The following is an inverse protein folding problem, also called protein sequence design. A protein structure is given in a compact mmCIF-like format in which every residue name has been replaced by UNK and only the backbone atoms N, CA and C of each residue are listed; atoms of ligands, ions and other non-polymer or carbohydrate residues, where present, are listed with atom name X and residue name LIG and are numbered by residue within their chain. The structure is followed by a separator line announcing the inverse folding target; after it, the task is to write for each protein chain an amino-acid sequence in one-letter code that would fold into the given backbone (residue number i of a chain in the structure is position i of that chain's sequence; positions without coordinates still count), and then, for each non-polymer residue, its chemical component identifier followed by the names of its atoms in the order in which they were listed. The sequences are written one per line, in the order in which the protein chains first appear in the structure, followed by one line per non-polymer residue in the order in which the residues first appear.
data_IF_606940547725
#
_entry.id   IF_606940547725
#
_cell.length_a   1.000
_cell.length_b   1.000
_cell.length_c   1.000
_cell.angle_alpha   90.00
_cell.angle_beta   90.00
_cell.angle_gamma   90.00
#
_symmetry.space_group_name_H-M   'P 1'
#
loop_
_entity.id
_entity.type
_entity.pdbx_description
1 polymer ?
#
# COMPACT_ATOMS: atom_id res chain seq x y z
N UNK A 1 -18.08 5.48 -3.48
CA UNK A 1 -18.47 4.45 -1.98
C UNK A 1 -19.92 4.54 -2.18
N UNK A 2 -20.39 3.46 -1.91
CA UNK A 2 -21.85 2.95 -1.95
C UNK A 2 -22.27 3.49 -0.78
N UNK A 3 -21.79 3.69 0.44
CA UNK A 3 -22.36 4.57 2.04
C UNK A 3 -22.04 5.55 2.00
N UNK A 4 -21.70 6.31 0.83
CA UNK A 4 -21.44 7.57 0.81
C UNK A 4 -19.93 8.09 1.15
N UNK A 5 -19.13 9.37 1.97
CA UNK A 5 -18.13 9.36 2.38
C UNK A 5 -17.95 9.39 3.52
N UNK A 6 -18.95 9.70 4.26
CA UNK A 6 -18.74 9.82 5.81
C UNK A 6 -19.21 8.28 6.53
N UNK A 7 -18.82 7.17 5.47
CA UNK A 7 -18.94 5.98 6.26
C UNK A 7 -17.80 6.01 7.00
N UNK A 8 -16.60 6.36 6.71
CA UNK A 8 -15.24 6.33 7.15
C UNK A 8 -15.29 7.12 8.70
N UNK A 9 -15.69 7.67 8.83
CA UNK A 9 -16.13 8.32 10.38
C UNK A 9 -16.65 6.80 11.30
N UNK A 10 -17.21 5.98 10.56
CA UNK A 10 -17.73 4.94 11.62
C UNK A 10 -17.31 3.98 11.23
N UNK A 11 -15.83 3.41 10.53
CA UNK A 11 -15.23 2.24 9.90
C UNK A 11 -13.70 2.00 11.09
N UNK A 12 -13.46 1.16 11.34
CA UNK A 12 -12.70 0.18 11.92
C UNK A 12 -12.01 -0.97 11.43
N UNK A 13 -10.53 -0.30 10.95
CA UNK A 13 -9.82 -1.41 10.09
C UNK A 13 -9.09 -2.23 11.19
N UNK A 14 -9.84 -3.73 10.57
CA UNK A 14 -8.75 -4.66 11.32
C UNK A 14 -7.91 -5.80 10.36
N UNK A 15 -6.64 -6.11 10.97
CA UNK A 15 -6.15 -6.95 10.15
C UNK A 15 -5.50 -7.82 11.00
N UNK A 16 -5.66 -9.00 10.36
CA UNK A 16 -5.87 -10.29 10.64
C UNK A 16 -4.30 -10.81 10.58
N UNK A 17 -4.00 -12.30 11.05
CA UNK A 17 -2.20 -12.62 10.75
C UNK A 17 -1.74 -12.18 11.55
N UNK A 18 -1.85 -11.49 13.37
CA UNK A 18 -1.23 -11.02 14.36
C UNK A 18 -0.30 -12.24 15.11
N UNK A 19 -0.09 -13.47 14.34
CA UNK A 19 0.66 -14.55 14.78
C UNK A 19 1.63 -14.67 13.95
N UNK A 20 1.22 -14.02 12.50
CA UNK A 20 2.46 -14.54 11.40
C UNK A 20 3.72 -12.96 11.47
N UNK A 21 3.03 -11.65 12.11
CA UNK A 21 3.52 -10.91 12.44
C UNK A 21 4.45 -10.93 13.53
N UNK A 22 3.89 -11.39 14.89
CA UNK A 22 4.82 -12.11 15.93
C UNK A 22 6.16 -12.67 15.27
N UNK A 23 5.84 -14.02 14.31
CA UNK A 23 6.75 -14.52 14.18
C UNK A 23 8.20 -13.53 13.53
N UNK A 24 7.70 -12.45 12.69
CA UNK A 24 8.97 -11.72 12.26
C UNK A 24 9.28 -10.61 13.32
N UNK A 25 9.13 -10.83 14.55
CA UNK A 25 9.84 -10.04 15.22
C UNK A 25 9.47 -8.33 15.00
N UNK A 26 8.70 -7.94 14.36
CA UNK A 26 8.28 -6.32 13.89
C UNK A 26 7.04 -6.37 15.34
N UNK A 27 6.86 -5.23 15.38
CA UNK A 27 5.79 -4.31 15.81
C UNK A 27 4.82 -3.89 14.94
N UNK A 28 3.47 -4.09 15.34
CA UNK A 28 2.65 -3.54 14.10
C UNK A 28 2.73 -2.26 13.74
N UNK A 29 3.09 -1.33 14.51
CA UNK A 29 3.32 -0.04 14.37
C UNK A 29 4.47 0.07 13.03
N UNK A 30 5.70 -0.48 13.52
CA UNK A 30 6.82 -0.81 12.43
C UNK A 30 6.03 -1.32 11.18
N UNK A 31 4.99 -2.42 11.03
CA UNK A 31 4.21 -2.74 9.96
C UNK A 31 3.83 -2.01 9.42
N UNK A 32 2.84 -1.19 10.33
CA UNK A 32 2.25 -0.19 9.28
C UNK A 32 2.77 1.42 9.12
N UNK A 33 4.04 1.07 9.26
CA UNK A 33 5.46 2.72 8.84
C UNK A 33 5.50 1.85 7.28
N UNK A 34 5.73 0.54 7.30
CA UNK A 34 6.47 -0.18 5.94
C UNK A 34 5.13 0.15 4.72
N UNK A 35 4.16 0.32 4.86
CA UNK A 35 2.78 0.17 4.28
C UNK A 35 2.97 0.73 2.98
N UNK A 36 2.23 0.41 2.22
CA UNK A 36 1.91 1.34 0.59
C UNK A 36 1.05 2.51 1.34
N UNK A 37 1.47 3.50 0.12
CA UNK A 37 0.37 4.86 0.23
C UNK A 37 -1.11 4.76 0.59
N UNK A 38 -1.67 3.82 -0.38
CA UNK A 38 -2.99 3.75 -0.20
C UNK A 38 -3.29 3.33 1.24
N UNK A 39 -2.79 2.00 1.32
CA UNK A 39 -3.42 1.37 2.93
C UNK A 39 -3.20 2.78 4.16
N UNK A 40 -1.90 3.53 4.08
CA UNK A 40 -1.68 4.39 4.63
C UNK A 40 -2.99 5.62 4.81
N UNK A 41 -3.64 5.93 3.62
CA UNK A 41 -4.84 6.58 3.31
C UNK A 41 -5.52 6.27 3.68
N UNK A 42 -5.82 5.23 3.98
CA UNK A 42 -7.56 4.63 4.49
C UNK A 42 -7.27 4.65 6.19
N UNK A 43 -6.53 4.23 6.21
CA UNK A 43 -6.43 4.25 7.75
C UNK A 43 -6.13 6.13 8.68
N UNK A 44 -5.81 6.63 7.56
CA UNK A 44 -5.92 8.63 8.11
C UNK A 44 -7.13 8.69 7.97
N UNK A 45 -7.99 8.12 7.13
CA UNK A 45 -9.34 8.34 6.80
C UNK A 45 -10.21 7.89 7.96
N UNK A 46 -9.83 6.55 8.28
CA UNK A 46 -10.29 6.00 9.48
C UNK A 46 -10.06 6.43 10.82
N UNK A 47 -9.35 7.58 11.13
CA UNK A 47 -8.46 8.50 12.35
C UNK A 47 -7.60 7.54 12.72
N UNK A 48 -6.87 7.03 12.26
CA UNK A 48 -6.28 5.62 12.85
C UNK A 48 -6.93 4.59 13.43
N UNK A 49 -7.93 4.22 13.48
CA UNK A 49 -8.78 3.43 14.47
C UNK A 49 -8.24 2.15 13.77
N UNK A 50 -7.35 1.35 14.28
CA UNK A 50 -6.29 0.17 13.41
C UNK A 50 -6.78 -0.73 14.71
N UNK A 51 -7.16 -2.13 14.49
CA UNK A 51 -6.41 -3.38 15.26
C UNK A 51 -6.47 -4.39 14.51
N UNK A 52 -5.06 -4.92 15.36
CA UNK A 52 -4.66 -6.13 14.80
C UNK A 52 -4.97 -7.41 15.30
N UNK A 53 -5.68 -8.61 14.90
CA UNK A 53 -6.37 -9.39 15.42
C UNK A 53 -4.98 -11.10 14.99
N UNK A 54 -4.68 -11.56 16.03
CA UNK A 54 -4.61 -13.22 15.89
C UNK A 54 -5.60 -13.60 16.31
N UNK A 55 -5.89 -14.62 14.78
CA UNK A 55 -7.47 -15.53 14.97
C UNK A 55 -6.75 -16.78 15.25
N UNK A 56 -5.73 -17.01 15.36
CA UNK A 56 -5.23 -18.56 15.94
C UNK A 56 -5.02 -18.74 17.32
N UNK A 57 -4.87 -17.55 17.90
CA UNK A 57 -4.65 -18.05 19.56
C UNK A 57 -5.83 -18.95 20.37
N UNK A 58 -5.39 -19.22 21.63
CA UNK A 58 -6.26 -20.02 21.84
C UNK A 58 -6.04 -19.62 23.55
N UNK A 59 -5.00 -18.51 23.63
CA UNK A 59 -5.36 -18.18 25.03
C UNK A 59 -6.08 -16.70 25.33
N UNK A 60 -7.19 -17.17 26.72
CA UNK A 60 -8.16 -16.61 26.37
C UNK A 60 -8.06 -15.03 26.85
N UNK A 61 -6.98 -15.11 27.88
CA UNK A 61 -6.44 -13.62 28.31
C UNK A 61 -6.03 -12.95 26.36
N UNK A 62 -5.09 -13.53 25.63
CA UNK A 62 -5.17 -12.50 24.90
C UNK A 62 -6.19 -12.33 23.64
N UNK A 63 -7.46 -12.89 23.57
CA UNK A 63 -8.52 -12.77 23.11
C UNK A 63 -9.49 -11.84 23.61
N UNK A 64 -9.31 -11.62 25.14
CA UNK A 64 -9.94 -10.87 25.66
C UNK A 64 -9.39 -9.35 25.80
N UNK A 65 -7.92 -9.22 25.16
CA UNK A 65 -7.28 -8.17 25.20
C UNK A 65 -7.46 -7.43 23.89
N UNK A 66 -7.56 -8.23 22.67
CA UNK A 66 -8.01 -8.34 21.62
C UNK A 66 -9.35 -7.26 21.25
N UNK A 67 -10.58 -8.24 22.07
CA UNK A 67 -11.78 -8.12 22.05
C UNK A 67 -12.06 -6.08 22.53
N UNK A 68 -11.22 -6.03 23.87
CA UNK A 68 -11.12 -4.77 25.16
C UNK A 68 -10.87 -3.77 23.95
N UNK A 69 -9.48 -4.18 23.37
CA UNK A 69 -9.04 -2.78 21.96
C UNK A 69 -10.14 -2.50 21.06
N UNK A 70 -10.91 -3.77 20.14
CA UNK A 70 -11.47 -3.13 19.35
C UNK A 70 -13.01 -2.81 19.89
N UNK A 71 -13.34 -2.85 21.25
CA UNK A 71 -14.80 -2.23 21.77
C UNK A 71 -14.45 -1.11 22.50
N UNK A 72 -13.06 -0.38 22.92
CA UNK A 72 -12.48 0.71 23.04
C UNK A 72 -12.21 1.85 21.67
N UNK A 73 -12.11 0.98 20.45
CA UNK A 73 -12.77 1.65 19.09
C UNK A 73 -14.24 2.24 18.82
N UNK A 74 -14.68 1.16 19.32
CA UNK A 74 -16.17 1.15 19.09
C UNK A 74 -16.83 2.41 19.43
N UNK A 75 -16.59 2.29 20.76
CA UNK A 75 -17.04 3.53 21.84
C UNK A 75 -16.89 4.44 21.51
N UNK A 76 -15.39 5.06 20.63
CA UNK A 76 -15.52 6.00 20.31
C UNK A 76 -15.84 6.49 18.78
N UNK A 77 -15.80 5.37 18.06
CA UNK A 77 -16.93 5.67 17.08
C UNK A 77 -18.10 6.06 17.79
N UNK A 78 -19.03 5.55 18.00
CA UNK A 78 -20.20 5.79 18.85
C UNK A 78 -20.21 7.91 19.75
N UNK A 79 -19.31 7.61 20.22
CA UNK A 79 -19.25 8.86 20.73
C UNK A 79 -18.84 10.16 20.22
N UNK A 80 -18.38 10.18 19.27
CA UNK A 80 -17.80 10.54 17.67
C UNK A 80 -18.97 11.56 17.24
N UNK A 81 -19.68 10.26 16.77
CA UNK A 81 -20.89 10.35 15.95
C UNK A 81 -22.16 10.36 16.77
N UNK A 82 -21.95 11.34 17.94
CA UNK A 82 -23.26 11.28 19.05
C UNK A 82 -24.23 10.32 18.97
N UNK A 83 -23.36 9.38 19.28
CA UNK A 83 -24.21 8.27 19.74
C UNK A 83 -25.02 7.53 18.81
N UNK A 84 -25.21 8.39 17.55
CA UNK A 84 -25.95 7.81 16.29
C UNK A 84 -25.39 6.93 15.74
N UNK A 85 -26.32 5.72 15.36
CA UNK A 85 -25.68 4.77 14.53
C UNK A 85 -25.69 5.23 12.73
N UNK A 86 -24.64 4.92 12.13
CA UNK A 86 -24.66 5.20 10.61
C UNK A 86 -26.19 5.23 9.85
N UNK A 87 -26.36 6.07 9.14
CA UNK A 87 -27.64 6.35 8.64
C UNK A 87 -27.37 6.93 7.19
N UNK A 88 -27.23 6.40 6.02
CA UNK A 88 -27.42 7.09 4.91
C UNK A 88 -28.51 7.24 4.36
N UNK A 89 -29.28 7.81 3.56
CA UNK A 89 -30.35 8.32 2.49
C UNK A 89 -31.64 6.98 2.66
N UNK A 90 -31.01 5.82 2.33
CA UNK A 90 -31.68 4.34 1.70
C UNK A 90 -32.10 3.69 3.35
N UNK A 91 -30.99 3.90 4.57
CA UNK A 91 -31.05 3.16 5.41
C UNK A 91 -32.25 4.07 6.42
N UNK A 92 -32.19 5.40 6.13
CA UNK A 92 -32.82 6.00 6.86
C UNK A 92 -34.59 5.54 6.06
N UNK A 93 -34.67 5.72 4.88
CA UNK A 93 -36.25 5.16 3.96
C UNK A 93 -36.46 4.77 4.32
N UNK A 94 -35.77 2.92 4.43
CA UNK A 94 -36.26 1.87 5.30
C UNK A 94 -36.62 1.72 6.71
N UNK A 95 -35.51 2.20 7.32
CA UNK A 95 -35.98 2.73 8.82
C UNK A 95 -37.32 3.19 8.69
N UNK A 96 -37.70 4.37 8.64
CA UNK A 96 -38.78 5.15 8.34
C UNK A 96 -39.79 4.41 8.04
N UNK A 97 -39.18 3.36 6.86
CA UNK A 97 -40.83 2.59 6.55
C UNK A 97 -41.07 1.26 7.16
N UNK A 98 -40.00 0.43 7.87
CA UNK A 98 -40.42 -0.09 8.99
C UNK A 98 -41.41 0.37 10.39
N UNK A 99 -41.09 1.83 10.50
CA UNK A 99 -42.12 2.22 11.82
C UNK A 99 -43.20 2.99 11.49
N UNK A 100 -43.74 2.56 10.06
CA UNK A 100 -45.00 3.27 9.44
C UNK A 100 -45.58 1.84 9.63
N UNK A 101 -44.99 0.92 9.02
CA UNK A 101 -45.86 -0.95 8.94
C UNK A 101 -46.17 -0.87 10.39
N UNK A 102 -45.26 -0.66 11.25
CA UNK A 102 -45.63 -0.60 12.78
C UNK A 102 -46.34 -0.35 13.40
N UNK A 103 -46.89 0.71 12.91
CA UNK A 103 -48.44 2.09 13.65
C UNK A 103 -49.42 1.71 12.76
N UNK A 104 -49.38 1.06 11.14
CA UNK A 104 -50.58 0.71 10.34
C UNK A 104 -51.06 -0.81 11.03
N UNK A 105 -49.81 -1.77 12.22
CA UNK A 105 -50.37 -2.94 12.39
C UNK A 105 -51.14 -2.55 13.73
N UNK A 106 -51.33 -1.44 14.11
CA UNK A 106 -51.55 -1.20 15.49
C UNK A 106 -53.40 -0.71 14.82
N UNK A 107 -53.23 -0.53 13.76
CA UNK A 107 -54.23 0.41 13.18
C UNK A 107 -55.45 -0.76 12.76
N UNK A 108 -54.92 -2.06 12.36
CA UNK A 108 -56.00 -3.40 11.95
C UNK A 108 -56.20 -3.90 13.45
N UNK A 109 -55.65 -3.51 14.87
CA UNK A 109 -56.07 -4.34 15.47
C UNK A 109 -57.66 -3.21 16.18
N UNK A 110 -57.78 -2.01 15.96
CA UNK A 110 -58.49 -1.41 16.27
C UNK A 110 -59.89 -1.96 15.32
N UNK A 111 -60.03 -2.64 14.33
CA UNK A 111 -60.94 -3.51 13.53
C UNK A 111 -61.70 -4.37 13.45
N UNK A 112 -62.06 -4.59 14.86
CA UNK A 112 -63.31 -5.45 14.91
C UNK A 112 -64.62 -5.05 14.86
N UNK A 113 -65.24 -5.09 13.59
CA UNK A 113 -66.59 -5.02 13.52
C UNK A 113 -66.77 -4.24 12.23
N UNK A 114 -65.64 -3.92 11.46
CA UNK A 114 -66.19 -3.41 10.11
C UNK A 114 -66.25 -4.62 8.84
N UNK A 115 -67.26 -3.59 7.75
CA UNK A 115 -67.80 -4.01 6.94
C UNK A 115 -66.63 -4.65 5.90
N UNK A 116 -67.00 -5.56 5.20
CA UNK A 116 -66.38 -6.48 4.29
C UNK A 116 -65.62 -5.76 2.77
N UNK A 117 -66.61 -4.96 2.57
CA UNK A 117 -66.13 -3.86 1.18
C UNK A 117 -65.06 -2.97 2.03
N UNK A 118 -65.15 -2.15 3.36
CA UNK A 118 -64.41 -1.45 3.57
C UNK A 118 -62.98 -1.80 3.94
N UNK A 119 -62.76 -3.47 4.99
CA UNK A 119 -61.95 -4.47 5.11
C UNK A 119 -61.05 -4.15 3.71
N UNK A 120 -61.58 -4.59 2.01
CA UNK A 120 -61.39 -5.04 0.90
C UNK A 120 -60.48 -3.12 0.54
N UNK A 121 -60.84 -2.05 0.56
CA UNK A 121 -60.48 -0.92 -0.11
C UNK A 121 -59.29 -0.40 0.82
N UNK A 122 -59.28 -1.11 2.52
CA UNK A 122 -58.17 -0.77 3.10
C UNK A 122 -56.57 -1.47 2.72
N UNK A 123 -57.41 -3.07 2.77
CA UNK A 123 -56.17 -3.93 1.98
C UNK A 123 -55.62 -3.32 0.97
N UNK A 124 -56.13 -2.68 -0.09
CA UNK A 124 -55.43 -2.57 -1.63
C UNK A 124 -54.93 -0.84 -0.99
N UNK A 125 -55.44 -0.14 0.01
CA UNK A 125 -54.79 1.07 0.26
C UNK A 125 -53.16 0.51 0.74
N UNK A 126 -53.47 -0.29 1.86
CA UNK A 126 -52.10 -1.09 2.14
C UNK A 126 -51.32 -0.90 0.97
N UNK A 127 -51.52 -2.22 0.42
CA UNK A 127 -50.86 -2.90 -0.94
C UNK A 127 -50.24 -2.24 -1.65
N UNK A 128 -50.84 -0.99 -2.05
CA UNK A 128 -50.30 -0.07 -3.10
C UNK A 128 -49.69 1.27 -2.27
N UNK A 129 -49.83 1.36 -1.01
CA UNK A 129 -48.53 2.10 -0.35
C UNK A 129 -47.72 1.38 -0.24
N UNK A 130 -47.38 -0.15 0.32
CA UNK A 130 -46.03 -0.79 0.34
C UNK A 130 -45.75 -0.54 -1.41
N UNK A 131 -46.17 -1.12 -1.97
CA UNK A 131 -45.52 -1.26 -3.77
C UNK A 131 -45.22 0.40 -3.43
N UNK A 132 -45.67 1.35 -4.00
CA UNK A 132 -45.22 2.66 -3.95
C UNK A 132 -43.59 2.78 -3.06
N UNK A 133 -43.51 2.58 -1.99
CA UNK A 133 -42.63 2.49 -0.93
C UNK A 133 -41.12 1.61 -1.47
N UNK A 134 -41.58 -0.19 -1.71
CA UNK A 134 -40.76 -0.60 -2.58
C UNK A 134 -40.23 0.06 -3.51
N UNK A 135 -41.05 0.66 -5.02
CA UNK A 135 -40.37 0.87 -6.04
C UNK A 135 -39.37 2.14 -5.76
N UNK A 136 -39.89 3.03 -4.57
CA UNK A 136 -39.07 4.00 -4.97
C UNK A 136 -37.82 3.71 -4.15
N UNK A 137 -37.56 3.13 -3.05
CA UNK A 137 -36.12 2.38 -2.50
C UNK A 137 -35.59 2.06 -3.48
N UNK A 138 -35.87 0.53 -4.20
CA UNK A 138 -36.03 -0.06 -5.72
C UNK A 138 -35.15 1.16 -6.17
N UNK A 139 -35.59 1.98 -6.67
CA UNK A 139 -34.89 3.11 -7.83
C UNK A 139 -33.86 3.97 -7.18
N UNK A 140 -34.11 4.52 -5.82
CA UNK A 140 -32.83 4.71 -5.19
C UNK A 140 -31.49 3.92 -4.77
N UNK A 141 -31.27 2.35 -4.57
CA UNK A 141 -30.81 1.50 -4.50
C UNK A 141 -30.25 0.89 -5.84
N UNK A 142 -30.94 1.61 -7.03
CA UNK A 142 -30.77 1.23 -8.42
C UNK A 142 -29.63 2.29 -9.23
N UNK A 143 -30.22 3.75 -8.90
CA UNK A 143 -29.50 4.76 -9.19
C UNK A 143 -28.00 4.99 -8.77
N UNK A 144 -28.08 4.37 -7.11
CA UNK A 144 -26.73 4.67 -6.26
C UNK A 144 -25.80 3.36 -6.79
N UNK A 145 -26.35 2.53 -7.21
CA UNK A 145 -25.25 1.79 -8.10
C UNK A 145 -24.56 1.97 -8.59
N UNK A 146 -25.71 2.67 -9.83
CA UNK A 146 -25.28 3.07 -11.65
C UNK A 146 -24.13 3.93 -10.76
N UNK A 147 -24.42 5.11 -10.24
CA UNK A 147 -23.33 6.31 -9.80
C UNK A 147 -22.05 5.88 -9.58
N UNK A 148 -22.38 4.85 -8.32
CA UNK A 148 -20.92 4.23 -8.41
C UNK A 148 -19.94 3.41 -9.34
N UNK A 149 -20.68 2.88 -10.12
CA UNK A 149 -20.20 2.03 -11.21
C UNK A 149 -19.43 3.05 -12.01
N UNK A 150 -20.38 3.86 -12.49
CA UNK A 150 -19.64 4.45 -12.99
C UNK A 150 -18.19 5.55 -12.65
N UNK A 151 -18.42 5.95 -11.69
CA UNK A 151 -17.49 6.36 -11.39
C UNK A 151 -15.99 5.84 -11.02
N UNK A 152 -16.22 4.34 -10.48
CA UNK A 152 -15.20 3.35 -10.56
C UNK A 152 -14.73 2.93 -11.94
N UNK A 153 -15.41 2.65 -13.12
CA UNK A 153 -15.22 2.71 -14.26
C UNK A 153 -14.11 3.53 -15.08
N UNK A 154 -14.57 5.42 -14.09
CA UNK A 154 -13.80 5.79 -14.82
C UNK A 154 -12.45 6.42 -14.14
N UNK A 155 -12.38 5.68 -12.66
CA UNK A 155 -11.34 5.65 -11.74
C UNK A 155 -10.42 4.55 -12.20
N UNK A 156 -10.61 4.07 -12.83
CA UNK A 156 -10.28 2.67 -13.14
C UNK A 156 -9.41 2.53 -14.52
N UNK A 157 -10.04 3.75 -15.20
CA UNK A 157 -9.31 4.12 -16.81
C UNK A 157 -8.52 4.85 -16.44
N UNK A 158 -8.58 6.14 -15.51
CA UNK A 158 -7.68 6.67 -15.05
C UNK A 158 -6.81 5.98 -14.59
N UNK A 159 -6.42 4.69 -13.72
CA UNK A 159 -5.32 4.27 -13.43
C UNK A 159 -4.51 3.76 -14.32
N UNK A 160 -5.48 2.76 -15.07
CA UNK A 160 -4.68 1.80 -16.30
C UNK A 160 -3.89 3.23 -17.46
N UNK A 161 -4.58 3.68 -17.26
CA UNK A 161 -3.65 4.70 -18.37
C UNK A 161 -2.23 5.45 -17.39
N UNK A 162 -2.89 5.42 -16.31
CA UNK A 162 -1.10 6.16 -15.38
C UNK A 162 -0.38 4.71 -15.19
N UNK A 163 -0.86 3.73 -14.86
CA UNK A 163 -0.16 2.39 -14.89
C UNK A 163 0.62 2.18 -16.93
N UNK A 164 -0.23 2.61 -17.78
CA UNK A 164 0.46 2.48 -18.96
C UNK A 164 1.75 3.28 -19.13
N UNK A 165 1.80 4.46 -18.93
CA UNK A 165 2.91 5.79 -18.90
C UNK A 165 3.83 5.05 -18.00
N UNK A 166 3.89 4.80 -16.39
CA UNK A 166 4.93 3.95 -15.52
C UNK A 166 5.53 3.22 -16.18
N UNK A 167 4.62 2.33 -17.35
CA UNK A 167 5.44 0.69 -17.92
C UNK A 167 6.41 1.12 -18.75
N UNK A 168 5.49 2.50 -19.63
CA UNK A 168 6.75 3.13 -20.59
C UNK A 168 7.87 3.46 -20.03
N UNK A 169 8.02 4.67 -18.91
CA UNK A 169 9.13 5.07 -18.20
C UNK A 169 9.79 4.19 -18.28
N UNK A 170 9.43 2.86 -17.44
CA UNK A 170 10.22 1.75 -16.84
C UNK A 170 10.89 1.13 -18.11
N UNK A 171 10.57 1.18 -19.18
CA UNK A 171 10.93 0.39 -20.37
C UNK A 171 12.22 1.57 -20.96
N UNK A 172 12.06 2.97 -20.98
CA UNK A 172 12.86 3.48 -21.13
C UNK A 172 13.96 3.72 -20.26
N UNK A 173 13.94 3.69 -18.97
CA UNK A 173 14.73 3.71 -17.69
C UNK A 173 15.55 2.52 -18.03
N UNK A 174 15.08 1.17 -18.11
CA UNK A 174 15.45 -0.25 -18.53
C UNK A 174 16.60 -0.26 -20.25
N UNK A 175 16.25 0.31 -20.68
CA UNK A 175 16.80 0.49 -21.82
C UNK A 175 18.42 1.44 -21.88
N UNK A 176 18.25 2.43 -21.06
CA UNK A 176 19.05 3.44 -20.69
C UNK A 176 19.94 2.91 -19.82
N UNK A 177 19.76 1.75 -18.89
CA UNK A 177 20.66 1.15 -18.18
C UNK A 177 21.68 0.34 -18.58
N UNK A 178 20.96 -0.43 -19.67
CA UNK A 178 21.51 -1.37 -20.90
C UNK A 178 22.17 -0.55 -21.33
N UNK A 179 22.28 0.25 -21.69
CA UNK A 179 23.41 1.17 -22.86
C UNK A 179 24.52 1.41 -21.71
N UNK A 180 24.15 2.13 -20.58
CA UNK A 180 24.75 2.84 -19.65
C UNK A 180 25.98 0.83 -19.17
N UNK A 181 25.43 0.22 -18.85
CA UNK A 181 26.01 -0.99 -18.67
C UNK A 181 27.13 -1.82 -19.85
N UNK A 182 26.80 -1.25 -20.96
CA UNK A 182 27.88 -1.94 -22.15
C UNK A 182 29.01 -0.56 -22.45
N UNK A 183 28.41 0.40 -22.33
CA UNK A 183 29.26 1.53 -22.07
C UNK A 183 30.07 1.74 -20.78
N UNK A 184 30.12 1.03 -19.64
CA UNK A 184 31.23 0.49 -18.49
C UNK A 184 32.15 -0.35 -18.53
N UNK A 185 31.43 -1.53 -19.63
CA UNK A 185 32.12 -2.31 -20.01
C UNK A 185 33.11 -2.29 -20.63
N UNK A 186 33.05 -1.72 -21.78
CA UNK A 186 33.87 -1.01 -22.77
C UNK A 186 35.07 -0.38 -22.08
N UNK A 187 34.52 0.38 -20.99
CA UNK A 187 35.47 1.31 -20.61
C UNK A 187 36.24 0.84 -19.33
N UNK A 188 35.91 -0.42 -19.05
CA UNK A 188 36.77 -0.93 -17.90
C UNK A 188 37.49 -2.23 -18.77
N UNK A 189 37.20 -2.54 -20.03
CA UNK A 189 37.98 -3.18 -20.93
C UNK A 189 39.53 -1.96 -21.20
N UNK A 190 38.75 -1.23 -22.00
CA UNK A 190 40.28 -0.29 -22.08
C UNK A 190 40.88 0.61 -20.85
N UNK A 191 39.88 -0.04 -20.04
CA UNK A 191 41.35 0.80 -18.75
C UNK A 191 42.14 -0.68 -18.62
N UNK A 192 41.61 -1.76 -18.90
CA UNK A 192 42.88 -3.11 -18.12
C UNK A 192 43.67 -3.34 -19.23
N UNK A 193 43.10 -2.83 -20.33
CA UNK A 193 43.98 -2.80 -21.61
C UNK A 193 45.05 -1.62 -21.77
N UNK A 194 44.99 -0.51 -20.97
CA UNK A 194 45.81 0.26 -20.96
C UNK A 194 46.66 0.07 -19.70
N UNK A 195 46.34 -0.19 -18.20
CA UNK A 195 46.64 -1.23 -17.05
C UNK A 195 48.36 -1.52 -17.55
N UNK A 196 47.36 -3.01 -18.58
CA UNK A 196 48.44 -3.91 -18.97
C UNK A 196 49.66 -3.44 -19.61
N UNK A 197 49.18 -2.05 -20.81
CA UNK A 197 50.78 -1.10 -21.25
C UNK A 197 51.62 -0.73 -20.39
N UNK A 198 50.93 -0.08 -19.30
CA UNK A 198 51.32 0.86 -18.64
C UNK A 198 52.34 -0.19 -17.30
N UNK A 199 52.21 -1.70 -17.11
CA UNK A 199 52.98 -2.59 -16.43
C UNK A 199 53.51 -2.57 -17.17
N UNK A 200 53.77 -2.96 -18.34
CA UNK A 200 54.86 -3.82 -19.55
C UNK A 200 55.72 -2.58 -19.69
N UNK A 201 55.89 -1.44 -19.64
CA UNK A 201 56.47 -0.30 -19.91
C UNK A 201 57.32 0.25 -18.80
N UNK A 202 56.87 0.06 -17.43
CA UNK A 202 57.12 0.18 -15.97
C UNK A 202 58.47 -0.84 -16.19
N UNK A 203 58.07 -2.22 -16.03
CA UNK A 203 58.67 -3.23 -16.06
C UNK A 203 60.11 -3.36 -16.93
N UNK A 204 60.17 -2.69 -18.13
CA UNK A 204 61.12 -2.55 -19.17
C UNK A 204 61.90 -1.52 -18.92
N UNK A 205 61.37 0.00 -17.94
CA UNK A 205 61.95 0.82 -17.20
C UNK A 205 63.19 0.11 -16.10
N UNK A 206 62.58 -0.28 -14.94
CA UNK A 206 63.18 -1.00 -14.31
C UNK A 206 64.21 -1.61 -14.94
N UNK A 207 63.83 -2.51 -15.90
CA UNK A 207 65.39 -3.30 -16.46
C UNK A 207 66.30 -2.76 -17.04
N UNK A 208 65.96 -1.29 -18.14
CA UNK A 208 66.67 -0.52 -17.90
C UNK A 208 67.59 0.18 -16.57
N UNK A 209 66.86 1.04 -16.08
CA UNK A 209 67.38 1.08 -14.83
C UNK A 209 68.89 0.42 -14.25
N UNK A 210 68.07 -1.38 -13.82
CA UNK A 210 68.56 -2.19 -13.30
C UNK A 210 70.06 -2.41 -14.06
N UNK A 211 70.23 -2.45 -15.63
CA UNK A 211 71.39 -2.60 -16.29
C UNK A 211 72.26 -1.44 -16.44
N UNK A 212 71.71 -0.13 -16.04
CA UNK A 212 72.52 1.28 -15.89
C UNK A 212 73.48 1.29 -14.93
N UNK A 213 72.43 0.38 -13.73
CA UNK A 213 72.88 0.71 -12.42
C UNK A 213 74.41 -0.37 -12.67
N UNK A 214 74.10 -1.24 -12.64
CA UNK A 214 75.16 -2.50 -13.28
C UNK A 214 76.29 -2.37 -13.85
N UNK A 215 76.19 -1.44 -15.07
CA UNK A 215 77.35 -0.91 -15.81
C UNK A 215 78.16 0.37 -14.99
N UNK A 216 77.58 1.31 -14.10
CA UNK A 216 77.66 2.30 -13.35
C UNK A 216 78.83 1.96 -12.23
N UNK A 217 78.33 0.85 -11.60
CA UNK A 217 78.78 -0.44 -10.61
C UNK A 217 80.51 -0.54 -11.01
N UNK A 218 80.27 -1.50 -12.18
CA UNK A 218 81.63 -1.99 -12.78
C UNK A 218 82.41 -0.55 -13.35
N UNK A 219 82.14 0.52 -13.56
CA UNK A 219 82.73 1.27 -14.01
C UNK A 219 83.73 2.11 -12.75
N UNK A 220 82.57 2.12 -11.81
CA UNK A 220 83.41 2.30 -10.21
C UNK A 220 84.05 1.60 -9.64
N UNK A 221 84.09 0.68 -9.81
CA UNK A 221 85.09 -0.43 -9.27
C UNK A 221 86.30 -0.20 -10.35
N UNK A 222 86.26 -0.09 -11.48
CA UNK A 222 87.43 0.25 -12.68
C UNK A 222 88.13 1.20 -12.13
N UNK A 223 87.19 2.01 -11.71
CA UNK A 223 88.09 3.70 -11.36
C UNK A 223 88.85 3.47 -9.97
N UNK A 224 87.95 2.83 -9.61
CA UNK A 224 88.72 2.91 -8.05
C UNK A 224 89.85 1.60 -8.01
N UNK A 225 89.96 0.75 -9.14
CA UNK A 225 91.08 0.28 -9.01
C UNK A 225 92.32 0.79 -9.99
N UNK A 226 91.71 1.31 -10.49
CA UNK A 226 93.26 2.48 -11.32
C UNK A 226 93.72 3.56 -10.49
N UNK A 227 92.83 3.70 -9.52
CA UNK A 227 93.08 5.09 -8.79
C UNK A 227 93.88 4.39 -7.43
N UNK A 228 94.11 2.81 -7.33
CA UNK A 228 94.53 2.06 -6.15
C UNK A 228 96.38 1.88 -6.73
N UNK A 229 96.44 1.77 -8.07
CA UNK A 229 97.24 1.38 -9.41
C UNK A 229 98.40 2.71 -9.00
N UNK A 230 97.82 4.08 -9.47
CA UNK A 230 98.31 5.37 -8.78
C UNK A 230 99.35 5.46 -7.78
N UNK A 231 98.23 4.81 -6.85
CA UNK A 231 98.91 5.57 -5.62
C UNK A 231 100.36 4.71 -4.97
N UNK A 232 100.72 3.52 -5.60
CA UNK A 232 101.86 2.96 -4.99
C UNK A 232 102.75 2.94 -5.61
N UNK A 233 103.20 4.36 -6.44
CA UNK A 233 104.74 4.77 -7.67
C UNK A 233 104.59 5.83 -6.02
#
# INVERSE_FOLDING_TARGET
MLFGERIVDYMILVFTGGDDLAEESKTFDEYLSGAPKPVKTIIKMCMNRVVLFNNRTKDQIEKDAQLQRLLFYVNRVIANNGGKPFSDKIFSELKLEALKLHDEEKVIDNMRGQSAEQIAALKEEIYKSYNDQLTRITEMIEKKLIDTIERLEKDLAKEQAARLNYNDEIHRLKESLEKAHKGTAESDDKIRKLKKRLEKKTAESDDEIRKLKERLEKKTAELKAQGRQCAIL
#
